data_IF_779885809465
#
_entry.id   IF_779885809465
#
_cell.length_a   1.000
_cell.length_b   1.000
_cell.length_c   1.000
_cell.angle_alpha   90.00
_cell.angle_beta   90.00
_cell.angle_gamma   90.00
#
_symmetry.space_group_name_H-M   'P 1'
#
loop_
_entity.id
_entity.type
_entity.pdbx_description
1 polymer ?
#
# COMPACT_ATOMS: atom_id res chain seq x y z
N UNK A 1 -2.45 1.42 53.99
CA UNK A 1 -2.00 2.62 53.05
C UNK A 1 -0.03 2.21 52.25
N UNK A 2 -0.49 1.30 51.33
CA UNK A 2 0.73 1.54 50.44
C UNK A 2 0.30 1.20 48.66
N UNK A 3 0.55 1.90 47.79
CA UNK A 3 0.05 1.66 46.51
C UNK A 3 2.08 1.31 46.09
N UNK A 4 2.24 -0.23 46.24
CA UNK A 4 2.80 -0.28 45.20
C UNK A 4 2.96 -0.31 43.95
N UNK A 5 3.17 1.08 43.09
CA UNK A 5 3.23 1.36 41.86
C UNK A 5 4.40 0.71 41.13
N UNK A 6 4.19 -0.67 40.37
CA UNK A 6 4.52 -1.03 39.15
C UNK A 6 5.53 -0.02 38.58
N UNK A 7 6.44 0.35 38.09
CA UNK A 7 7.15 1.11 37.37
C UNK A 7 7.24 -0.12 36.45
N UNK A 8 6.22 0.49 35.06
CA UNK A 8 6.86 -0.47 33.43
C UNK A 8 7.94 0.16 33.36
N UNK A 9 8.14 -1.24 32.78
CA UNK A 9 10.06 -1.03 32.08
C UNK A 9 9.92 0.14 30.98
N UNK A 10 11.07 0.18 30.39
CA UNK A 10 11.20 1.28 29.15
C UNK A 10 10.87 0.58 27.69
N UNK A 11 10.14 0.82 27.65
CA UNK A 11 9.66 0.08 26.47
C UNK A 11 10.54 1.47 25.37
N UNK A 12 11.48 0.19 24.46
CA UNK A 12 12.46 0.51 23.21
C UNK A 12 12.44 1.78 22.74
N UNK A 13 13.22 2.83 23.19
CA UNK A 13 13.11 3.86 22.18
C UNK A 13 13.39 3.92 20.69
N UNK A 14 13.68 2.65 20.56
CA UNK A 14 13.68 2.56 18.95
C UNK A 14 12.10 2.11 18.39
N UNK A 15 10.85 1.71 19.20
CA UNK A 15 9.92 1.26 18.78
C UNK A 15 8.97 3.22 19.05
N UNK A 16 9.45 3.57 19.93
CA UNK A 16 8.74 5.22 19.52
C UNK A 16 9.30 5.77 18.33
N UNK A 17 10.62 5.74 18.00
CA UNK A 17 11.09 6.20 16.65
C UNK A 17 9.99 5.91 15.68
N UNK A 18 9.62 4.54 15.52
CA UNK A 18 9.06 3.86 14.13
C UNK A 18 7.61 4.43 14.53
N UNK A 19 6.92 4.79 15.39
CA UNK A 19 5.62 5.37 16.19
C UNK A 19 5.43 6.57 15.39
N UNK A 20 7.07 7.13 15.85
CA UNK A 20 6.84 8.78 15.19
C UNK A 20 6.91 8.75 13.35
N UNK A 21 7.57 7.16 13.18
CA UNK A 21 7.35 7.68 11.47
C UNK A 21 6.22 6.61 10.81
N UNK A 22 5.20 5.89 11.92
CA UNK A 22 4.33 5.81 11.39
C UNK A 22 3.24 7.14 11.35
N UNK A 23 3.29 7.80 11.98
CA UNK A 23 2.50 9.23 12.15
C UNK A 23 2.65 9.88 10.87
N UNK A 24 3.78 9.52 9.83
CA UNK A 24 4.29 10.75 9.09
C UNK A 24 4.32 10.16 7.78
N UNK A 25 4.46 8.59 7.93
CA UNK A 25 4.61 7.58 7.01
C UNK A 25 3.83 7.78 5.86
N UNK A 26 3.92 8.33 4.91
CA UNK A 26 3.28 8.11 3.20
C UNK A 26 2.46 6.53 3.60
N UNK A 27 1.16 6.67 3.92
CA UNK A 27 0.11 5.34 3.52
C UNK A 27 0.61 4.86 2.09
N UNK A 28 1.07 3.71 2.58
CA UNK A 28 1.46 3.04 1.18
C UNK A 28 1.19 1.26 0.86
N UNK A 29 0.60 1.45 -0.06
CA UNK A 29 0.00 0.12 -0.52
C UNK A 29 0.93 -0.58 -1.38
N UNK A 30 0.84 -2.08 -1.17
CA UNK A 30 1.18 -3.21 -2.30
C UNK A 30 0.20 -3.63 -3.24
N UNK A 31 1.26 -3.91 -4.25
CA UNK A 31 0.57 -4.04 -5.48
C UNK A 31 -0.44 -4.96 -5.50
N UNK A 32 -0.47 -6.12 -4.46
CA UNK A 32 -1.85 -6.67 -4.26
C UNK A 32 -3.30 -6.10 -3.73
N UNK A 33 -2.67 -5.20 -2.89
CA UNK A 33 -4.02 -4.12 -2.30
C UNK A 33 -4.61 -3.81 -3.40
N UNK A 34 -3.65 -3.07 -4.40
CA UNK A 34 -4.50 -1.95 -5.39
C UNK A 34 -5.28 -2.63 -6.25
N UNK A 35 -4.47 -4.32 -6.49
CA UNK A 35 -5.90 -5.24 -7.11
C UNK A 35 -6.73 -5.67 -6.62
N UNK A 36 -6.75 -5.66 -5.65
CA UNK A 36 -8.23 -5.51 -4.82
C UNK A 36 -9.19 -4.40 -4.65
N UNK A 37 -8.37 -3.20 -4.83
CA UNK A 37 -9.09 -1.98 -5.49
C UNK A 37 -9.87 -2.33 -6.78
N UNK A 38 -9.48 -3.08 -7.51
CA UNK A 38 -9.83 -3.24 -9.03
C UNK A 38 -8.46 -2.39 -10.09
N UNK A 39 -7.55 -2.47 -9.44
CA UNK A 39 -6.43 -2.04 -10.38
C UNK A 39 -5.55 -2.94 -11.42
N UNK A 40 -5.50 -2.91 -12.85
CA UNK A 40 -4.62 -3.81 -13.13
C UNK A 40 -3.36 -3.88 -13.30
N UNK A 41 -2.55 -4.63 -13.52
CA UNK A 41 -1.00 -4.51 -13.46
C UNK A 41 -0.39 -3.68 -14.58
N UNK A 42 -1.42 -3.30 -15.99
CA UNK A 42 -1.14 -2.35 -17.23
C UNK A 42 -1.53 -1.07 -16.18
N UNK A 43 -2.77 -1.00 -15.45
CA UNK A 43 -2.68 0.31 -14.88
C UNK A 43 -1.85 1.04 -13.99
N UNK A 44 -1.51 0.51 -13.31
CA UNK A 44 -0.13 0.41 -12.12
C UNK A 44 0.89 0.75 -13.05
N UNK A 45 0.95 0.41 -14.26
CA UNK A 45 2.53 0.27 -14.58
C UNK A 45 2.29 1.84 -15.50
N UNK A 46 1.34 2.40 -16.33
CA UNK A 46 0.75 2.90 -16.64
C UNK A 46 0.45 4.41 -16.12
N UNK A 47 0.01 4.43 -14.60
CA UNK A 47 -0.91 5.12 -13.99
C UNK A 47 0.57 5.80 -12.68
N UNK A 48 0.51 4.67 -12.50
CA UNK A 48 1.90 4.96 -11.04
C UNK A 48 3.39 4.96 -11.58
N UNK A 49 3.68 3.82 -12.79
CA UNK A 49 5.11 3.92 -13.10
C UNK A 49 5.89 2.90 -11.91
N UNK A 50 7.21 3.72 -11.75
CA UNK A 50 8.01 3.37 -10.56
C UNK A 50 7.45 3.16 -9.37
N UNK A 51 7.70 1.92 -8.63
CA UNK A 51 7.08 2.10 -6.96
C UNK A 51 7.97 2.83 -6.53
N UNK A 52 7.44 3.68 -5.71
CA UNK A 52 7.60 4.34 -4.47
C UNK A 52 8.74 3.94 -3.47
N UNK A 53 8.47 2.47 -3.04
CA UNK A 53 9.46 1.66 -2.27
C UNK A 53 9.11 0.05 -3.23
N UNK A 54 10.65 -0.36 -2.63
CA UNK A 54 10.46 -1.71 -3.05
C UNK A 54 10.78 -2.85 -1.40
N UNK A 55 9.93 -3.39 -0.99
CA UNK A 55 10.58 -4.49 0.54
C UNK A 55 10.42 -5.29 -0.13
N UNK A 56 11.39 -6.34 0.53
CA UNK A 56 11.75 -7.74 0.47
C UNK A 56 10.37 -8.39 0.66
N UNK A 57 10.04 -9.38 -0.15
CA UNK A 57 8.39 -10.07 0.15
C UNK A 57 8.42 -10.79 1.36
N UNK A 58 7.57 -10.40 2.74
CA UNK A 58 7.95 -10.85 3.81
C UNK A 58 7.16 -12.57 3.84
N UNK A 59 6.80 -13.13 2.67
CA UNK A 59 6.53 -14.44 2.57
C UNK A 59 7.65 -15.64 2.02
N UNK A 60 8.57 -14.66 1.04
CA UNK A 60 9.97 -15.23 0.52
C UNK A 60 11.00 -13.93 0.88
N UNK A 61 11.80 -13.81 1.98
CA UNK A 61 12.42 -12.82 1.93
C UNK A 61 13.88 -13.03 1.44
N UNK A 62 14.13 -14.50 0.62
CA UNK A 62 15.65 -14.56 0.30
C UNK A 62 15.26 -14.74 -1.18
N UNK A 63 14.38 -15.21 -1.96
CA UNK A 63 13.55 -15.73 -3.19
C UNK A 63 12.62 -14.81 -3.92
N UNK A 64 12.39 -14.25 -2.94
CA UNK A 64 10.71 -13.36 -3.52
C UNK A 64 11.05 -12.13 -4.46
N UNK A 65 10.35 -12.10 -5.53
CA UNK A 65 10.45 -10.40 -6.42
C UNK A 65 9.66 -9.73 -4.97
N UNK A 66 10.67 -8.66 -5.06
CA UNK A 66 10.37 -7.31 -4.02
C UNK A 66 9.09 -7.14 -4.19
N UNK A 67 8.28 -6.35 -3.02
CA UNK A 67 7.10 -5.96 -2.71
C UNK A 67 7.02 -4.41 -3.23
N UNK A 68 6.43 -4.17 -4.67
CA UNK A 68 6.30 -2.96 -4.65
C UNK A 68 5.54 -1.86 -4.15
N UNK A 69 5.54 -1.09 -3.32
CA UNK A 69 5.16 0.20 -2.66
C UNK A 69 4.82 1.56 -3.03
N UNK A 70 3.29 1.89 -3.10
CA UNK A 70 2.83 2.70 -3.82
C UNK A 70 2.10 3.62 -2.68
N UNK A 71 2.64 4.68 -3.02
CA UNK A 71 2.28 5.59 -2.22
C UNK A 71 0.73 6.07 -2.21
N UNK A 72 -0.13 6.07 -0.89
CA UNK A 72 -1.40 6.38 -1.22
C UNK A 72 -2.06 7.56 -2.05
N UNK A 73 -1.28 8.75 -1.33
CA UNK A 73 -1.82 10.51 -2.75
C UNK A 73 -1.25 9.90 -4.07
N UNK A 74 -0.48 8.93 -4.74
CA UNK A 74 -0.16 8.74 -5.65
C UNK A 74 -1.48 7.93 -6.42
N UNK A 75 -1.89 7.28 -5.12
CA UNK A 75 -2.81 6.37 -6.03
C UNK A 75 -4.39 7.20 -5.92
N UNK A 76 -4.54 8.10 -5.52
CA UNK A 76 -5.62 8.60 -5.00
C UNK A 76 -5.80 10.08 -6.27
N UNK A 77 -4.39 10.29 -6.63
CA UNK A 77 -4.38 11.16 -7.70
C UNK A 77 -4.38 10.32 -8.80
N UNK A 78 -4.10 9.56 -9.01
CA UNK A 78 -4.60 8.31 -10.46
C UNK A 78 -5.83 8.38 -10.47
N UNK A 79 -6.51 7.86 -9.17
CA UNK A 79 -7.75 7.79 -9.42
C UNK A 79 -9.11 8.52 -10.02
N UNK A 80 -8.51 10.01 -9.27
CA UNK A 80 -8.90 10.84 -9.53
C UNK A 80 -8.81 11.62 -11.46
N UNK A 81 -7.85 10.99 -12.08
CA UNK A 81 -7.39 11.19 -13.43
C UNK A 81 -8.71 10.09 -13.99
N UNK A 82 -8.59 11.28 -15.47
CA UNK A 82 -9.82 11.06 -16.40
C UNK A 82 -9.44 9.77 -17.04
N UNK A 83 -7.72 9.68 -17.47
CA UNK A 83 -7.11 8.53 -17.58
C UNK A 83 -7.90 6.94 -17.06
N UNK A 84 -8.19 7.34 -15.53
CA UNK A 84 -8.18 5.77 -14.48
C UNK A 84 -9.52 6.00 -14.55
N UNK A 85 -10.39 6.79 -15.02
CA UNK A 85 -11.99 6.51 -14.72
C UNK A 85 -12.48 5.93 -16.49
N UNK A 86 -11.73 6.68 -17.70
CA UNK A 86 -11.97 5.76 -18.69
C UNK A 86 -11.31 4.27 -18.94
N UNK A 87 -10.08 4.11 -18.32
CA UNK A 87 -9.76 2.24 -17.79
C UNK A 87 -10.76 1.95 -17.02
N UNK A 88 -11.40 2.33 -16.10
CA UNK A 88 -12.03 1.50 -14.86
C UNK A 88 -13.60 1.27 -16.12
N UNK A 89 -13.84 2.15 -16.56
CA UNK A 89 -15.26 2.09 -16.93
C UNK A 89 -14.98 1.26 -18.50
N UNK A 90 -14.01 0.83 -19.16
CA UNK A 90 -13.90 -0.05 -19.96
C UNK A 90 -13.35 -1.41 -19.45
N UNK A 91 -12.93 -1.51 -18.20
CA UNK A 91 -12.23 -2.71 -17.46
C UNK A 91 -14.19 -3.52 -17.23
N UNK A 92 -14.71 -2.81 -16.33
CA UNK A 92 -16.26 -2.88 -16.30
C UNK A 92 -17.44 -3.42 -16.82
N UNK A 93 -16.85 -2.42 -18.05
CA UNK A 93 -17.81 -2.88 -19.73
C UNK A 93 -17.25 -4.81 -20.19
N UNK A 94 -16.29 -4.79 -19.89
CA UNK A 94 -15.51 -5.70 -20.26
C UNK A 94 -15.70 -6.87 -19.75
N UNK A 95 -16.06 -6.90 -17.91
CA UNK A 95 -16.51 -7.61 -17.10
C UNK A 95 -17.92 -8.18 -17.23
N UNK A 96 -18.56 -7.04 -17.50
CA UNK A 96 -20.20 -7.59 -17.77
C UNK A 96 -20.50 -8.47 -18.79
N UNK A 97 -19.19 -7.72 -20.18
CA UNK A 97 -18.98 -8.94 -21.67
C UNK A 97 -18.91 -10.14 -21.23
N UNK A 98 -17.48 -10.68 -20.68
CA UNK A 98 -16.58 -11.69 -20.22
C UNK A 98 -18.11 -12.45 -18.94
N UNK A 99 -18.44 -12.00 -18.89
CA UNK A 99 -19.18 -12.74 -17.66
C UNK A 99 -20.70 -13.76 -18.00
N UNK A 100 -20.45 -14.33 -19.12
CA UNK A 100 -21.28 -14.90 -19.85
C UNK A 100 -20.86 -16.48 -20.24
#
# INVERSE_FOLDING_TARGET
MAQTLERPSAADPVQAAKARQAATQPRRLPVSDLKRRGWTEAMVSRLLGKPDASEPNPYFPRDGAPMKLYSFERIAMAEASPEFLAWYGRLERKRRVAGR
#
